data_IF_565550667501
#
_entry.id   IF_565550667501
#
_cell.length_a   1.000
_cell.length_b   1.000
_cell.length_c   1.000
_cell.angle_alpha   90.00
_cell.angle_beta   90.00
_cell.angle_gamma   90.00
#
_symmetry.space_group_name_H-M   'P 1'
#
loop_
_entity.id
_entity.type
_entity.pdbx_description
1 polymer ?
#
# COMPACT_ATOMS: atom_id res chain seq x y z
N UNK A 1 -3.68 -2.25 -19.00
CA UNK A 1 -5.19 -2.53 -18.68
C UNK A 1 -5.25 -3.99 -17.86
N UNK A 2 -4.93 -4.28 -16.41
CA UNK A 2 -4.73 -5.69 -16.22
C UNK A 2 -5.37 -5.36 -14.87
N UNK A 3 -6.42 -4.59 -14.25
CA UNK A 3 -6.92 -4.25 -12.95
C UNK A 3 -8.43 -3.96 -12.87
N UNK A 4 -9.00 -5.08 -13.81
CA UNK A 4 -10.41 -4.82 -13.75
C UNK A 4 -11.24 -6.18 -14.06
N UNK A 5 -10.38 -7.72 -13.57
CA UNK A 5 -11.50 -8.68 -13.15
C UNK A 5 -10.85 -9.82 -12.19
N UNK A 6 -10.38 -9.34 -11.05
CA UNK A 6 -10.17 -10.46 -10.14
C UNK A 6 -11.42 -10.17 -9.01
N UNK A 7 -12.85 -10.19 -9.74
CA UNK A 7 -13.86 -10.94 -8.82
C UNK A 7 -13.42 -11.83 -7.85
N UNK A 8 -13.81 -11.38 -6.94
CA UNK A 8 -12.70 -12.15 -6.11
C UNK A 8 -14.55 -13.54 -5.81
N UNK A 9 -13.55 -15.03 -6.39
CA UNK A 9 -14.28 -16.09 -6.38
C UNK A 9 -13.22 -17.64 -6.68
N UNK A 10 -12.13 -17.46 -6.06
CA UNK A 10 -11.29 -18.62 -6.15
C UNK A 10 -12.15 -19.72 -5.42
N UNK A 11 -13.25 -20.22 -6.11
CA UNK A 11 -14.13 -21.70 -6.26
C UNK A 11 -12.83 -22.77 -6.15
N UNK A 12 -12.20 -23.51 -4.73
CA UNK A 12 -11.29 -24.91 -4.69
C UNK A 12 -11.90 -25.63 -3.33
N UNK A 13 -12.27 -26.58 -3.91
CA UNK A 13 -12.31 -28.22 -3.05
C UNK A 13 -12.78 -27.91 -1.53
N UNK A 14 -14.51 -28.30 -1.84
CA UNK A 14 -14.66 -29.01 -0.93
C UNK A 14 -14.66 -29.22 0.80
N UNK A 15 -14.12 -28.23 1.08
CA UNK A 15 -15.03 -27.76 2.61
C UNK A 15 -16.01 -26.49 2.09
N UNK A 16 -17.45 -26.20 2.71
CA UNK A 16 -17.62 -24.86 2.69
C UNK A 16 -17.85 -24.46 4.18
N UNK A 17 -17.05 -24.21 5.27
CA UNK A 17 -16.99 -23.88 6.14
C UNK A 17 -17.95 -22.40 6.41
N UNK A 18 -18.34 -21.52 5.53
CA UNK A 18 -18.88 -20.33 4.85
C UNK A 18 -20.59 -20.42 4.69
N UNK A 19 -21.43 -21.91 5.45
CA UNK A 19 -22.74 -21.50 5.55
C UNK A 19 -22.78 -20.21 5.83
N UNK A 20 -23.16 -19.35 4.77
CA UNK A 20 -23.82 -17.78 4.46
C UNK A 20 -23.18 -16.77 5.79
N UNK A 21 -22.11 -16.99 6.91
CA UNK A 21 -21.76 -16.42 7.07
C UNK A 21 -20.64 -15.11 6.71
N UNK A 22 -21.00 -13.63 6.45
CA UNK A 22 -20.04 -12.62 6.60
C UNK A 22 -19.27 -12.53 7.65
N UNK A 23 -17.75 -12.34 7.41
CA UNK A 23 -17.28 -12.26 8.36
C UNK A 23 -16.57 -11.10 8.57
N UNK A 24 -16.41 -9.93 9.35
CA UNK A 24 -16.43 -8.98 9.41
C UNK A 24 -14.56 -8.55 9.83
N UNK A 25 -14.04 -7.86 9.52
CA UNK A 25 -12.38 -7.39 9.89
C UNK A 25 -12.72 -6.06 10.27
N UNK A 26 -12.11 -6.36 11.54
CA UNK A 26 -11.63 -4.43 11.38
C UNK A 26 -9.93 -4.09 11.63
N UNK A 27 -10.21 -3.32 11.00
CA UNK A 27 -8.75 -2.69 10.39
C UNK A 27 -8.56 -1.76 11.50
N UNK A 28 -6.81 -1.24 11.30
CA UNK A 28 -6.16 -0.64 12.50
C UNK A 28 -7.00 0.94 12.27
N UNK A 29 -7.54 1.38 11.53
CA UNK A 29 -8.28 2.76 11.17
C UNK A 29 -9.78 2.52 11.90
N UNK A 30 -10.04 1.05 12.68
CA UNK A 30 -11.75 1.21 13.35
C UNK A 30 -12.54 0.90 11.98
N UNK A 31 -12.12 1.18 11.00
CA UNK A 31 -13.07 0.74 9.36
C UNK A 31 -13.31 -0.70 9.43
N UNK A 32 -14.08 -1.09 9.18
CA UNK A 32 -14.68 -2.51 9.47
C UNK A 32 -14.85 -3.10 7.99
N UNK A 33 -14.02 -3.86 7.42
CA UNK A 33 -14.25 -4.72 6.17
C UNK A 33 -14.60 -6.19 6.11
N UNK A 34 -14.57 -6.29 4.74
CA UNK A 34 -15.56 -8.04 5.16
C UNK A 34 -14.10 -8.89 4.85
N UNK A 35 -14.36 -9.99 5.77
CA UNK A 35 -13.03 -10.66 5.64
C UNK A 35 -12.95 -11.75 3.64
N UNK A 36 -11.48 -11.29 3.69
CA UNK A 36 -11.05 -11.93 2.28
C UNK A 36 -9.99 -12.92 2.40
N UNK A 37 -10.24 -14.37 2.31
CA UNK A 37 -9.08 -14.99 2.40
C UNK A 37 -8.28 -15.04 1.50
N UNK A 38 -8.45 -14.12 0.28
CA UNK A 38 -7.27 -13.97 -1.03
C UNK A 38 -6.23 -13.13 -0.59
N UNK A 39 -6.74 -11.86 -0.35
CA UNK A 39 -5.28 -11.07 0.27
C UNK A 39 -4.73 -12.03 1.36
N UNK A 40 -4.96 -12.96 2.24
CA UNK A 40 -4.16 -13.71 2.87
C UNK A 40 -2.81 -14.64 2.29
N UNK A 41 -3.92 -15.31 1.17
CA UNK A 41 -3.22 -16.01 0.20
C UNK A 41 -1.97 -15.47 -0.38
N UNK A 42 -2.21 -14.35 -1.15
CA UNK A 42 -1.07 -13.35 -1.87
C UNK A 42 -0.22 -12.61 -0.85
N UNK A 43 -0.85 -12.68 0.23
CA UNK A 43 0.29 -12.06 1.22
C UNK A 43 1.42 -13.33 1.71
N UNK A 44 0.41 -14.58 1.80
CA UNK A 44 1.53 -15.83 1.96
C UNK A 44 2.15 -16.09 0.91
N UNK A 45 1.70 -16.11 -0.24
CA UNK A 45 2.73 -16.30 -1.81
C UNK A 45 3.90 -15.10 -2.06
N UNK A 46 3.61 -13.89 -1.92
CA UNK A 46 4.64 -13.49 -1.65
C UNK A 46 5.61 -13.61 -0.77
N UNK A 47 5.63 -13.17 0.37
CA UNK A 47 6.88 -13.72 1.12
C UNK A 47 7.73 -15.25 1.07
N UNK A 48 6.97 -16.48 0.68
CA UNK A 48 7.33 -17.41 0.11
C UNK A 48 8.05 -17.73 -1.40
N UNK A 49 7.51 -16.37 -2.22
CA UNK A 49 8.55 -15.88 -3.10
C UNK A 49 9.92 -15.50 -2.84
N UNK A 50 9.22 -14.22 -1.93
CA UNK A 50 10.54 -13.35 -1.62
C UNK A 50 11.61 -14.20 -0.73
N UNK A 51 11.62 -15.01 0.11
CA UNK A 51 12.74 -16.38 0.61
C UNK A 51 12.91 -17.16 -0.32
N UNK A 52 12.51 -17.64 -1.39
CA UNK A 52 12.49 -18.42 -2.31
C UNK A 52 13.79 -17.47 -3.57
N UNK A 53 13.93 -16.07 -3.42
CA UNK A 53 14.27 -15.34 -3.93
C UNK A 53 13.74 -15.11 -5.42
N UNK A 54 12.87 -15.73 -5.81
CA UNK A 54 11.47 -15.62 -6.68
C UNK A 54 11.42 -14.00 -6.85
N UNK A 55 11.21 -13.92 -8.62
CA UNK A 55 10.79 -12.49 -8.81
C UNK A 55 8.88 -12.34 -8.48
N UNK A 56 8.53 -11.35 -8.17
CA UNK A 56 7.13 -11.19 -7.48
C UNK A 56 6.16 -11.53 -8.61
N UNK A 57 6.27 -10.65 -10.03
CA UNK A 57 5.94 -11.08 -10.70
C UNK A 57 5.65 -12.22 -11.75
N UNK A 58 6.50 -13.32 -11.29
CA UNK A 58 6.41 -14.56 -12.03
C UNK A 58 5.09 -15.56 -10.91
N UNK A 59 5.14 -16.37 -12.11
CA UNK A 59 4.04 -17.41 -11.79
C UNK A 59 4.80 -18.43 -10.22
N UNK A 60 4.00 -18.13 -9.50
CA UNK A 60 4.88 -19.60 -8.27
C UNK A 60 4.65 -21.22 -8.50
N UNK A 61 6.02 -21.71 -8.52
CA UNK A 61 6.07 -23.30 -8.81
C UNK A 61 4.77 -23.80 -8.03
N UNK A 62 4.55 -25.02 -8.64
CA UNK A 62 2.96 -25.78 -8.09
C UNK A 62 3.01 -25.77 -6.63
N UNK A 63 4.50 -26.23 -6.49
CA UNK A 63 4.76 -27.20 -5.16
C UNK A 63 3.99 -25.92 -3.76
N UNK A 64 4.71 -24.54 -4.09
CA UNK A 64 4.90 -23.15 -4.10
C UNK A 64 3.36 -22.74 -3.29
N UNK A 65 2.64 -23.05 -4.62
CA UNK A 65 1.27 -22.60 -4.42
C UNK A 65 0.78 -23.11 -3.18
N UNK A 66 0.71 -24.54 -3.55
CA UNK A 66 0.19 -25.94 -2.70
C UNK A 66 0.48 -25.26 -1.58
N UNK A 67 1.48 -25.54 -0.78
CA UNK A 67 2.03 -24.59 0.27
C UNK A 67 1.41 -23.66 1.20
N UNK A 68 1.42 -22.95 -0.42
CA UNK A 68 0.61 -21.48 0.31
C UNK A 68 -0.87 -21.49 0.39
N UNK A 69 -1.58 -22.53 -0.05
CA UNK A 69 -2.73 -22.76 0.02
C UNK A 69 -3.26 -23.32 1.66
N UNK A 70 -2.10 -24.42 1.78
CA UNK A 70 -2.24 -24.78 3.18
C UNK A 70 -2.16 -23.86 4.00
N UNK A 71 -1.28 -23.28 4.58
CA UNK A 71 -0.92 -21.84 5.17
C UNK A 71 -2.21 -21.22 5.36
N UNK A 72 -2.94 -20.70 3.90
CA UNK A 72 -3.77 -20.28 4.03
C UNK A 72 -4.91 -20.81 4.98
N UNK A 73 -5.55 -21.73 4.59
CA UNK A 73 -6.53 -22.79 5.06
C UNK A 73 -6.02 -23.11 6.60
N UNK A 74 -5.06 -22.73 6.99
CA UNK A 74 -4.52 -23.03 8.41
C UNK A 74 -5.21 -21.78 9.04
N UNK A 75 -4.77 -20.93 8.63
CA UNK A 75 -4.97 -19.52 9.03
C UNK A 75 -6.31 -19.09 9.11
N UNK A 76 -7.29 -18.98 7.98
CA UNK A 76 -8.38 -18.80 8.26
C UNK A 76 -8.93 -19.98 8.88
N UNK A 77 -9.12 -21.10 9.10
CA UNK A 77 -9.80 -22.15 10.37
C UNK A 77 -9.44 -21.16 11.13
N UNK A 78 -8.13 -21.05 12.08
CA UNK A 78 -7.87 -20.46 13.42
C UNK A 78 -8.46 -19.21 13.35
N UNK A 79 -8.79 -18.53 12.44
CA UNK A 79 -9.15 -17.13 12.60
C UNK A 79 -10.76 -17.15 12.76
N UNK A 80 -11.65 -17.94 11.88
CA UNK A 80 -12.64 -18.01 11.76
C UNK A 80 -13.40 -18.58 13.02
N UNK A 81 -12.85 -19.89 13.51
CA UNK A 81 -13.02 -20.52 14.76
C UNK A 81 -13.02 -19.49 16.48
N UNK A 82 -12.17 -18.49 16.41
CA UNK A 82 -12.14 -17.36 17.28
C UNK A 82 -12.96 -16.52 17.08
N UNK A 83 -13.77 -16.33 16.10
CA UNK A 83 -14.93 -15.10 15.63
C UNK A 83 -16.11 -15.89 16.01
N UNK A 84 -16.51 -17.61 15.91
CA UNK A 84 -17.24 -17.71 15.61
C UNK A 84 -17.81 -17.99 17.28
N UNK A 85 -16.34 -18.23 18.65
CA UNK A 85 -16.14 -17.42 19.81
C UNK A 85 -17.05 -16.27 20.02
N UNK A 86 -17.24 -15.30 19.46
CA UNK A 86 -17.68 -14.11 19.77
C UNK A 86 -16.60 -13.06 19.86
N UNK A 87 -14.80 -13.43 19.54
CA UNK A 87 -14.23 -12.53 19.74
C UNK A 87 -14.16 -11.69 18.44
N UNK A 88 -13.52 -10.53 18.09
CA UNK A 88 -13.66 -9.69 17.27
C UNK A 88 -12.43 -9.61 16.49
N UNK A 89 -12.65 -10.12 15.09
CA UNK A 89 -11.67 -10.36 13.96
C UNK A 89 -10.39 -9.26 13.86
N UNK A 90 -9.66 -8.66 14.40
CA UNK A 90 -8.70 -7.72 13.78
C UNK A 90 -7.97 -8.02 13.28
N UNK A 91 -6.90 -6.77 12.36
CA UNK A 91 -6.33 -7.52 11.34
C UNK A 91 -4.78 -7.69 11.76
N UNK A 92 -4.25 -7.25 12.99
CA UNK A 92 -3.38 -7.61 13.46
C UNK A 92 -3.18 -9.06 13.79
N UNK A 93 -3.68 -9.93 14.54
CA UNK A 93 -4.01 -11.21 15.00
C UNK A 93 -5.00 -11.66 13.80
N UNK A 94 -4.92 -11.54 13.09
CA UNK A 94 -4.84 -12.05 11.19
C UNK A 94 -3.11 -12.38 11.09
N UNK A 95 -2.74 -10.82 11.13
CA UNK A 95 -1.08 -11.00 10.65
C UNK A 95 -0.31 -11.76 12.02
N UNK A 96 -0.68 -11.78 13.28
CA UNK A 96 0.01 -12.64 13.89
C UNK A 96 -0.11 -13.87 14.23
N UNK A 97 -1.64 -14.65 13.58
CA UNK A 97 -2.03 -16.12 12.90
C UNK A 97 -1.26 -16.56 11.86
N UNK A 98 -0.95 -15.69 10.88
CA UNK A 98 0.16 -15.97 9.66
C UNK A 98 1.24 -16.05 10.12
N UNK A 99 2.07 -15.14 11.07
CA UNK A 99 3.12 -14.98 11.19
C UNK A 99 3.91 -16.81 12.29
N UNK A 100 2.86 -16.89 12.88
CA UNK A 100 2.81 -18.56 14.04
C UNK A 100 2.77 -19.30 12.76
N UNK A 101 1.86 -19.78 12.22
CA UNK A 101 1.20 -20.43 11.35
C UNK A 101 2.49 -20.89 10.20
N UNK A 102 3.51 -19.63 9.59
CA UNK A 102 4.35 -19.84 8.87
C UNK A 102 5.46 -20.66 9.53
N UNK A 103 5.91 -20.23 11.30
CA UNK A 103 7.23 -20.47 11.81
C UNK A 103 6.35 -22.12 12.23
N UNK A 104 4.86 -22.24 12.19
CA UNK A 104 4.76 -24.03 12.47
C UNK A 104 4.44 -24.68 11.85
N UNK A 105 4.85 -24.87 10.34
CA UNK A 105 4.58 -25.32 9.06
C UNK A 105 6.07 -25.43 8.59
N UNK A 106 6.77 -25.05 9.29
CA UNK A 106 8.52 -24.99 8.91
C UNK A 106 9.35 -24.13 7.95
N UNK A 107 8.18 -22.63 7.74
CA UNK A 107 8.69 -21.98 6.95
C UNK A 107 9.21 -20.71 7.34
N UNK A 108 10.00 -20.84 8.27
CA UNK A 108 10.77 -19.60 9.26
C UNK A 108 11.53 -18.88 8.57
N UNK A 109 12.15 -18.77 6.99
CA UNK A 109 12.25 -18.23 6.31
C UNK A 109 11.27 -17.07 5.51
N UNK A 110 10.21 -17.69 4.89
CA UNK A 110 8.90 -16.74 4.89
C UNK A 110 8.32 -16.12 5.75
N UNK A 111 8.39 -16.59 7.18
CA UNK A 111 7.60 -15.77 8.28
C UNK A 111 8.74 -14.42 8.46
N UNK A 112 9.98 -14.39 8.28
CA UNK A 112 10.76 -13.55 8.62
C UNK A 112 10.54 -12.56 7.16
N UNK A 113 10.37 -12.71 5.87
CA UNK A 113 10.48 -11.82 5.08
C UNK A 113 8.70 -11.50 4.74
N UNK A 114 7.91 -11.91 5.59
CA UNK A 114 6.75 -11.13 5.96
C UNK A 114 6.77 -10.28 7.05
N UNK A 115 7.38 -10.58 7.88
CA UNK A 115 7.46 -9.73 9.00
C UNK A 115 8.35 -8.28 8.36
N UNK A 116 9.32 -8.16 8.14
CA UNK A 116 10.14 -7.61 7.41
C UNK A 116 9.11 -6.66 6.38
N UNK A 117 8.43 -7.04 5.59
CA UNK A 117 7.48 -6.94 4.58
C UNK A 117 6.01 -5.68 5.45
N UNK A 118 5.90 -6.67 6.34
CA UNK A 118 4.94 -5.90 7.15
C UNK A 118 4.87 -4.60 7.92
N UNK A 119 6.56 -4.80 8.19
CA UNK A 119 6.96 -3.54 9.34
C UNK A 119 7.51 -2.64 8.23
N UNK A 120 7.63 -2.69 6.85
CA UNK A 120 7.85 -1.78 5.90
C UNK A 120 6.42 -1.07 5.20
N UNK A 121 5.48 -1.60 4.90
CA UNK A 121 3.90 -1.25 4.83
C UNK A 121 3.44 -0.70 6.00
N UNK A 122 4.31 -1.27 7.16
CA UNK A 122 3.36 -0.46 8.21
C UNK A 122 4.29 1.45 8.42
N UNK A 123 5.50 1.32 7.60
CA UNK A 123 5.84 2.47 8.11
C UNK A 123 5.67 3.15 6.73
N UNK A 124 5.64 2.45 5.66
CA UNK A 124 4.47 3.40 4.35
C UNK A 124 3.32 3.83 4.64
N UNK A 125 2.64 3.34 5.40
CA UNK A 125 1.51 3.71 5.89
C UNK A 125 1.58 4.82 6.81
N UNK A 126 2.34 4.81 7.27
CA UNK A 126 2.61 5.62 8.38
C UNK A 126 2.87 6.84 7.63
N UNK A 127 3.72 7.02 6.30
CA UNK A 127 4.57 7.98 5.82
C UNK A 127 3.13 8.47 4.86
N UNK A 128 2.69 7.77 4.10
CA UNK A 128 1.43 8.00 3.16
C UNK A 128 0.34 8.76 3.83
N UNK A 129 0.66 9.28 4.94
CA UNK A 129 -0.82 10.24 4.85
C UNK A 129 -1.82 9.16 5.76
N UNK A 130 -1.71 7.95 5.69
CA UNK A 130 -2.67 7.13 6.42
C UNK A 130 -2.55 7.03 7.36
N UNK A 131 -2.43 8.04 8.47
CA UNK A 131 -2.16 7.85 9.64
C UNK A 131 -4.04 7.39 10.36
N UNK A 132 -4.12 6.22 10.98
CA UNK A 132 -4.57 5.82 12.24
C UNK A 132 -3.16 5.08 13.02
N UNK A 133 -2.47 6.33 13.00
CA UNK A 133 -1.39 5.79 14.50
C UNK A 133 -2.11 6.22 15.62
N UNK A 134 -2.60 5.73 16.35
CA UNK A 134 -3.22 6.36 17.87
C UNK A 134 -3.97 7.20 18.10
N UNK A 135 -5.10 7.10 17.15
CA UNK A 135 -6.41 8.13 17.49
C UNK A 135 -6.49 9.11 18.01
N UNK A 136 -5.26 9.78 17.36
CA UNK A 136 -5.17 11.27 17.21
C UNK A 136 -5.01 11.75 15.91
N UNK A 137 -6.37 12.51 15.47
CA UNK A 137 -6.02 13.38 14.02
C UNK A 137 -4.04 13.77 13.70
N UNK A 138 -4.10 13.55 12.83
CA UNK A 138 -2.69 14.34 11.87
C UNK A 138 -4.00 15.25 11.81
N UNK A 139 -2.89 16.22 12.56
CA UNK A 139 -2.81 17.89 12.38
C UNK A 139 -3.17 18.42 10.96
N UNK A 140 -4.41 18.16 10.35
CA UNK A 140 -4.49 18.53 8.99
C UNK A 140 -4.01 19.80 8.62
N UNK A 141 -2.94 19.38 7.78
CA UNK A 141 -1.91 20.26 6.84
C UNK A 141 -2.97 20.59 5.61
N UNK A 142 -3.40 22.34 5.85
CA UNK A 142 -3.67 22.89 4.82
C UNK A 142 -2.98 23.73 3.84
N UNK A 143 -3.24 23.76 2.72
CA UNK A 143 -2.63 24.01 1.74
C UNK A 143 -3.20 25.80 1.30
N UNK A 144 -2.80 26.34 1.23
CA UNK A 144 -3.26 27.74 0.93
C UNK A 144 -3.38 28.04 -0.84
N UNK A 145 -4.81 28.19 -1.40
CA UNK A 145 -4.88 28.26 -2.68
C UNK A 145 -4.48 29.52 -3.37
N UNK A 146 -4.33 30.03 -5.25
CA UNK A 146 -3.96 30.77 -5.45
C UNK A 146 -5.19 31.99 -5.24
N UNK A 147 -6.28 31.90 -4.81
CA UNK A 147 -7.18 32.57 -4.46
C UNK A 147 -7.37 33.36 -2.56
N UNK A 148 -6.52 32.21 -2.24
CA UNK A 148 -6.08 32.91 -0.63
C UNK A 148 -7.07 31.86 0.45
N UNK A 149 -8.08 30.81 -0.31
CA UNK A 149 -8.73 29.89 -0.11
C UNK A 149 -7.44 28.69 0.48
N UNK A 150 -8.02 28.19 2.12
CA UNK A 150 -7.51 27.22 2.48
C UNK A 150 -8.15 25.75 2.66
N UNK A 151 -7.14 24.65 1.73
CA UNK A 151 -7.87 23.40 1.56
C UNK A 151 -7.44 22.29 2.42
N UNK A 152 -7.56 20.89 2.81
CA UNK A 152 -6.68 19.93 3.42
C UNK A 152 -6.07 19.37 2.51
N UNK A 153 -4.90 19.65 2.36
CA UNK A 153 -3.96 18.64 1.79
C UNK A 153 -4.06 17.27 1.15
N UNK A 154 -4.03 17.14 0.09
CA UNK A 154 -4.15 15.56 -0.60
C UNK A 154 -2.62 14.96 -0.81
N UNK A 155 -2.81 13.95 0.22
CA UNK A 155 -1.18 13.74 0.14
C UNK A 155 -1.39 12.71 -1.26
N UNK A 156 -2.51 12.14 -1.22
CA UNK A 156 -3.19 11.11 -2.92
C UNK A 156 -2.54 11.63 -3.71
N UNK A 157 -2.57 13.10 -3.92
CA UNK A 157 -2.26 13.38 -5.35
C UNK A 157 -0.71 13.82 -5.15
N UNK A 158 -0.15 14.05 -4.69
CA UNK A 158 1.63 14.10 -4.17
C UNK A 158 1.80 12.71 -4.84
N UNK A 159 1.53 11.41 -3.89
CA UNK A 159 2.09 10.21 -4.65
C UNK A 159 1.24 9.94 -5.87
N UNK A 160 0.36 10.46 -6.92
CA UNK A 160 0.43 10.10 -7.81
C UNK A 160 0.85 10.80 -8.95
N UNK A 161 1.76 11.54 -8.56
CA UNK A 161 2.09 12.68 -9.51
C UNK A 161 4.19 12.26 -9.28
N UNK A 162 4.22 11.85 -7.83
CA UNK A 162 5.66 11.25 -7.97
C UNK A 162 5.89 9.74 -8.45
N UNK A 163 4.74 9.01 -8.47
CA UNK A 163 4.29 7.67 -8.59
C UNK A 163 4.37 7.83 -10.63
N UNK A 164 4.16 8.52 -11.04
CA UNK A 164 3.97 9.04 -12.42
C UNK A 164 4.77 9.72 -13.09
N UNK A 165 5.98 10.28 -12.19
CA UNK A 165 7.31 10.54 -12.95
C UNK A 165 8.06 9.33 -12.49
N UNK A 166 8.29 8.43 -11.73
CA UNK A 166 9.16 7.62 -12.09
C UNK A 166 8.86 6.06 -12.50
N UNK A 167 7.43 6.48 -13.35
CA UNK A 167 6.86 5.63 -14.72
C UNK A 167 8.30 4.77 -15.55
N UNK A 168 8.74 3.87 -15.61
CA UNK A 168 9.66 3.21 -16.51
C UNK A 168 11.03 3.12 -15.66
N UNK A 169 11.58 3.50 -14.66
CA UNK A 169 12.24 3.51 -13.57
C UNK A 169 12.29 3.00 -12.50
N UNK A 170 11.48 1.84 -12.33
CA UNK A 170 11.00 1.98 -10.93
C UNK A 170 11.71 1.18 -10.17
N UNK A 171 12.64 0.22 -11.21
CA UNK A 171 14.14 -0.07 -10.25
C UNK A 171 15.14 0.37 -9.79
N UNK A 172 15.22 1.84 -10.50
CA UNK A 172 16.15 3.09 -9.71
C UNK A 172 15.70 3.94 -9.16
N UNK A 173 14.71 4.10 -8.96
CA UNK A 173 13.98 5.55 -8.53
C UNK A 173 12.68 4.93 -7.49
N UNK A 174 13.36 4.72 -5.75
CA UNK A 174 12.48 5.07 -4.77
C UNK A 174 11.67 6.13 -4.42
N UNK A 175 10.22 6.07 -5.25
CA UNK A 175 9.35 6.54 -5.26
C UNK A 175 8.28 6.90 -3.96
N UNK A 176 8.19 5.56 -3.04
CA UNK A 176 8.03 6.25 -1.74
C UNK A 176 8.92 7.42 -0.67
N UNK A 177 10.13 6.92 -0.80
CA UNK A 177 11.23 7.86 -0.25
C UNK A 177 11.12 9.00 -0.86
N UNK A 178 11.17 9.32 -2.30
CA UNK A 178 11.16 10.54 -2.48
C UNK A 178 9.46 11.58 -1.97
N UNK A 179 8.76 10.73 -1.93
CA UNK A 179 7.59 11.32 -1.68
C UNK A 179 7.63 12.03 -0.35
N UNK A 180 7.99 11.00 0.92
CA UNK A 180 8.38 10.82 2.76
C UNK A 180 9.11 12.30 2.87
N UNK A 181 10.07 12.59 1.49
CA UNK A 181 11.13 13.50 1.66
C UNK A 181 10.48 15.04 1.20
N UNK A 182 9.43 14.78 0.54
CA UNK A 182 9.04 15.85 -0.13
C UNK A 182 8.14 16.30 1.37
N UNK A 183 6.81 15.17 1.53
CA UNK A 183 6.05 15.33 2.81
C UNK A 183 6.69 16.54 4.07
N UNK A 184 8.01 15.87 4.45
CA UNK A 184 8.90 16.58 5.35
C UNK A 184 9.32 17.91 4.81
N UNK A 185 9.75 18.05 3.85
CA UNK A 185 9.82 19.64 3.44
C UNK A 185 8.27 20.48 3.06
N UNK A 186 7.08 20.36 3.38
CA UNK A 186 6.11 21.23 3.32
C UNK A 186 5.58 21.62 4.73
N UNK A 187 5.03 22.84 4.77
CA UNK A 187 4.56 23.13 6.29
C UNK A 187 3.09 23.70 6.48
N UNK A 188 2.68 24.03 7.52
CA UNK A 188 1.19 23.45 7.49
C UNK A 188 0.94 24.90 6.98
N UNK A 189 -0.10 25.59 6.26
CA UNK A 189 -0.46 26.72 5.36
C UNK A 189 0.27 27.07 3.89
N UNK A 190 1.52 26.02 3.76
CA UNK A 190 2.16 26.00 2.38
C UNK A 190 1.55 26.28 1.14
N UNK A 191 1.74 27.11 0.14
CA UNK A 191 1.00 27.50 -1.11
C UNK A 191 1.41 26.26 -2.00
N UNK A 192 0.17 26.28 -2.93
CA UNK A 192 -0.20 25.18 -4.35
C UNK A 192 1.30 25.59 -4.89
N UNK A 193 1.65 26.37 -5.56
CA UNK A 193 2.73 26.75 -6.47
C UNK A 193 4.42 26.17 -5.22
N UNK A 194 4.22 26.06 -4.06
CA UNK A 194 5.18 25.18 -3.67
C UNK A 194 5.77 24.13 -3.18
N UNK A 195 4.41 23.44 -3.21
CA UNK A 195 4.17 21.90 -3.49
C UNK A 195 4.97 21.42 -4.58
N UNK A 196 5.09 21.44 -5.51
CA UNK A 196 5.15 21.57 -7.09
C UNK A 196 6.76 21.40 -6.98
N UNK A 197 7.58 22.48 -6.45
CA UNK A 197 8.61 23.22 -6.05
C UNK A 197 9.42 22.07 -4.79
N UNK A 198 8.26 21.88 -4.26
CA UNK A 198 8.81 20.73 -3.37
C UNK A 198 9.10 19.25 -3.78
N UNK A 199 8.54 19.20 -4.84
CA UNK A 199 8.79 17.37 -5.69
C UNK A 199 9.52 17.75 -6.35
N UNK A 200 9.87 18.89 -7.00
CA UNK A 200 10.96 18.74 -8.05
C UNK A 200 12.50 19.00 -7.15
N UNK A 201 12.52 20.14 -6.06
CA UNK A 201 13.72 20.10 -5.41
C UNK A 201 13.82 18.89 -4.82
N UNK A 202 13.27 17.69 -4.27
CA UNK A 202 13.58 16.73 -3.18
C UNK A 202 14.06 15.48 -4.43
N UNK A 203 13.36 15.84 -5.59
CA UNK A 203 13.95 14.87 -6.32
C UNK A 203 15.20 15.61 -7.12
N UNK A 204 15.73 16.93 -7.23
CA UNK A 204 16.87 16.74 -7.62
C UNK A 204 17.92 16.52 -6.61
N UNK A 205 18.03 17.30 -5.10
CA UNK A 205 19.02 16.15 -4.14
C UNK A 205 18.93 15.06 -4.25
N UNK A 206 18.52 13.80 -4.75
CA UNK A 206 18.71 12.61 -5.18
C UNK A 206 19.61 12.09 -6.25
N UNK A 207 19.80 13.28 -7.29
CA UNK A 207 20.80 13.02 -8.68
C UNK A 207 22.22 12.86 -7.89
N UNK A 208 22.61 13.05 -7.22
CA UNK A 208 24.15 13.08 -6.95
C UNK A 208 24.01 11.35 -6.03
N UNK A 209 23.39 10.60 -5.62
CA UNK A 209 23.15 9.45 -5.16
C UNK A 209 22.39 8.29 -6.16
N UNK A 210 21.78 8.70 -7.16
CA UNK A 210 21.02 7.96 -8.49
C UNK A 210 21.17 8.60 -9.73
N UNK A 211 21.90 8.73 -10.58
CA UNK A 211 21.19 9.90 -11.84
C UNK A 211 20.16 9.43 -12.49
N UNK A 212 19.30 8.60 -12.48
CA UNK A 212 17.49 8.46 -12.65
C UNK A 212 17.23 9.59 -12.43
N UNK A 213 17.14 9.87 -11.21
CA UNK A 213 16.64 10.93 -10.35
C UNK A 213 16.28 12.01 -11.36
N UNK A 214 17.31 12.67 -11.84
CA UNK A 214 17.26 13.90 -13.41
C UNK A 214 15.75 13.63 -14.30
N UNK A 215 15.77 12.44 -14.52
CA UNK A 215 14.47 12.04 -15.51
C UNK A 215 13.06 12.60 -14.69
N UNK A 216 13.19 12.25 -13.43
CA UNK A 216 12.00 12.09 -12.57
C UNK A 216 11.80 13.57 -12.07
N UNK A 217 13.19 14.21 -11.80
CA UNK A 217 12.48 16.05 -11.59
C UNK A 217 12.38 16.61 -12.88
N UNK A 218 12.76 16.16 -14.42
CA UNK A 218 12.14 16.61 -15.28
C UNK A 218 10.93 16.06 -15.42
N UNK A 219 10.16 14.88 -15.02
CA UNK A 219 9.18 14.56 -15.43
C UNK A 219 8.20 15.87 -14.83
N UNK A 220 8.30 15.96 -13.17
CA UNK A 220 7.79 16.73 -12.15
C UNK A 220 8.07 18.15 -13.01
N UNK A 221 8.92 18.38 -12.83
CA UNK A 221 8.85 19.84 -13.54
C UNK A 221 7.44 20.14 -14.98
N UNK A 222 7.39 19.23 -15.84
CA UNK A 222 6.73 18.90 -16.71
C UNK A 222 5.52 18.35 -16.48
N UNK A 223 5.11 18.27 -16.04
CA UNK A 223 3.64 18.73 -15.22
C UNK A 223 3.55 19.48 -14.85
N UNK A 224 4.25 20.47 -14.07
CA UNK A 224 3.74 21.85 -13.51
C UNK A 224 3.44 23.13 -14.92
N UNK A 225 4.45 22.44 -15.79
CA UNK A 225 4.30 23.38 -17.27
C UNK A 225 2.83 22.72 -17.70
N UNK A 226 2.52 21.47 -17.48
CA UNK A 226 0.99 21.57 -18.64
C UNK A 226 -0.04 21.88 -17.29
N UNK A 227 -0.01 21.93 -16.15
CA UNK A 227 -0.81 22.57 -15.19
C UNK A 227 -0.86 24.19 -15.66
N UNK A 228 0.12 24.84 -15.70
CA UNK A 228 -0.08 26.17 -15.99
C UNK A 228 -0.43 26.29 -17.33
N UNK A 229 0.09 25.61 -18.19
CA UNK A 229 -1.08 25.69 -19.66
C UNK A 229 -1.77 24.96 -20.74
N UNK A 230 -2.23 23.94 -19.91
CA UNK A 230 -3.80 23.57 -20.14
C UNK A 230 -5.02 23.70 -19.54
N UNK A 231 -6.15 23.96 -20.19
CA UNK A 231 -6.71 24.45 -19.07
C UNK A 231 -7.36 23.20 -17.90
N UNK A 232 -7.72 23.56 -17.08
CA UNK A 232 -8.26 22.69 -16.39
C UNK A 232 -9.78 21.83 -16.72
N UNK A 233 -9.87 21.21 -17.44
CA UNK A 233 -10.62 20.01 -17.76
C UNK A 233 -11.75 19.76 -16.68
N UNK A 234 -13.17 20.87 -16.46
CA UNK A 234 -14.05 20.40 -15.59
C UNK A 234 -14.59 18.98 -16.18
N UNK A 235 -14.18 18.43 -15.32
CA UNK A 235 -15.02 16.47 -15.28
C UNK A 235 -16.45 16.55 -15.26
N UNK A 236 -17.39 16.38 -16.47
CA UNK A 236 -18.86 16.99 -16.24
C UNK A 236 -19.51 15.82 -15.15
N UNK A 237 -19.72 16.70 -14.41
CA UNK A 237 -20.44 15.96 -12.88
C UNK A 237 -21.28 15.96 -13.42
N UNK A 238 -22.05 14.51 -14.07
CA UNK A 238 -23.32 13.98 -14.50
C UNK A 238 -23.58 12.96 -13.37
#
# INVERSE_FOLDING_TARGET
MINEQLDGQLRMATLDPLEGKQFQVRKRNGRVTDFDETRIYLAIEASLKADAEIEMDTLAPADMQTDAQRITNEVVEKCLSRAVKGEALNIERIQDTVEDKLMELGFPGAARRYIVYREEHRKARAIRGDRTLDGQAQELMFVTLPDGEREVLDPGRLKRDIYGACRGIEDKCQANDLFDETMRNLYDGVHTSEIDKAMVMSAKARIEKEPAYTYVAARLLLNQIYEEVLPKFESASD
#
